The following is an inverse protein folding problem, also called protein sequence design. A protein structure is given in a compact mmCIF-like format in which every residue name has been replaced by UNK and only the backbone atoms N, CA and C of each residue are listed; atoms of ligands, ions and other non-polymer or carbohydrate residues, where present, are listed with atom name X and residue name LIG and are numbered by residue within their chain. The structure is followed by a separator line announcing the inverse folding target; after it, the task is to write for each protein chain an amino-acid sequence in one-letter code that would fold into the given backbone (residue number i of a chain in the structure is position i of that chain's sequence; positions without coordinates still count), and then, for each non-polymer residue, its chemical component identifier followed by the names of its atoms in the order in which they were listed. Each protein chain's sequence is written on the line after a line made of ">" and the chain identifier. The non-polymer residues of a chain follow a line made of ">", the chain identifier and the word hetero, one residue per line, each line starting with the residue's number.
data_IF_035231850128
#
_entry.id   IF_035231850128
#
_cell.length_a   1.000
_cell.length_b   1.000
_cell.length_c   1.000
_cell.angle_alpha   90.00
_cell.angle_beta   90.00
_cell.angle_gamma   90.00
#
_symmetry.space_group_name_H-M   'P 1'
#
loop_
_entity.id
_entity.type
_entity.pdbx_description
1 polymer ?
#
# COMPACT_ATOMS: atom_id res chain seq x y z
N UNK A 1 -5.56 -12.87 -7.15
CA UNK A 1 -4.61 -11.42 -7.27
C UNK A 1 -3.72 -10.95 -6.12
N UNK A 2 -2.80 -10.93 -6.27
CA UNK A 2 -1.80 -10.25 -5.33
C UNK A 2 -1.52 -8.65 -5.02
N UNK A 3 -1.71 -8.45 -3.75
CA UNK A 3 -1.64 -7.02 -3.47
C UNK A 3 -0.95 -6.75 -2.62
N UNK A 4 -0.12 -5.72 -2.70
CA UNK A 4 0.89 -5.16 -1.66
C UNK A 4 0.11 -3.63 -1.34
N UNK A 5 -0.11 -2.99 0.20
CA UNK A 5 -0.62 -1.96 0.25
C UNK A 5 1.26 -1.66 0.86
N UNK A 6 1.58 -0.85 0.04
CA UNK A 6 2.80 0.08 0.18
C UNK A 6 2.83 1.48 1.17
N UNK A 7 2.74 1.39 2.67
CA UNK A 7 2.80 2.51 3.79
C UNK A 7 1.78 1.92 4.49
N UNK A 8 2.13 1.44 6.14
CA UNK A 8 1.63 1.14 7.03
C UNK A 8 1.02 2.08 8.00
N UNK A 9 0.27 3.23 7.08
CA UNK A 9 -0.13 4.36 8.16
C UNK A 9 -1.67 3.91 8.19
N UNK A 10 -2.63 4.69 8.80
CA UNK A 10 -4.22 4.49 9.56
C UNK A 10 -4.59 3.78 8.38
N UNK A 11 -4.88 4.69 6.85
CA UNK A 11 -5.73 4.36 5.98
C UNK A 11 -4.94 3.12 4.93
N UNK A 12 -3.93 2.69 4.98
CA UNK A 12 -3.00 1.60 4.00
C UNK A 12 -3.54 0.45 5.07
N UNK A 13 -3.47 0.65 6.20
CA UNK A 13 -3.73 -0.70 7.59
C UNK A 13 -5.10 -0.46 7.65
N UNK A 14 -5.85 0.27 7.63
CA UNK A 14 -7.60 0.09 7.56
C UNK A 14 -7.74 -1.01 5.69
N UNK A 15 -7.31 -0.79 4.63
CA UNK A 15 -7.39 -1.27 3.23
C UNK A 15 -7.16 -2.69 3.57
N UNK A 16 -5.57 -2.38 3.88
CA UNK A 16 -5.58 -3.92 4.18
C UNK A 16 -5.97 -4.98 4.91
N UNK A 17 -6.42 -4.28 6.08
CA UNK A 17 -7.38 -5.16 6.51
C UNK A 17 -8.99 -5.70 5.87
N UNK A 18 -9.28 -4.94 5.71
CA UNK A 18 -10.55 -5.14 4.79
C UNK A 18 -10.29 -6.17 3.41
N UNK A 19 -8.96 -5.54 2.77
CA UNK A 19 -9.22 -6.44 1.36
C UNK A 19 -8.67 -7.90 2.02
N UNK A 20 -7.75 -7.79 3.44
CA UNK A 20 -7.94 -9.56 3.80
C UNK A 20 -9.10 -10.05 4.49
N UNK A 21 -10.18 -9.69 5.19
CA UNK A 21 -11.03 -9.94 5.55
C UNK A 21 -12.03 -10.85 4.85
N UNK A 22 -11.73 -9.70 3.30
CA UNK A 22 -12.60 -9.89 1.65
C UNK A 22 -12.01 -11.02 1.48
N UNK A 23 -10.75 -11.71 1.84
CA UNK A 23 -10.21 -13.18 1.49
C UNK A 23 -9.22 -12.51 0.38
N UNK A 24 -8.61 -12.02 -0.32
CA UNK A 24 -8.01 -11.05 -1.04
C UNK A 24 -6.98 -11.86 -0.34
N UNK A 25 -5.51 -11.70 -1.88
CA UNK A 25 -4.36 -12.58 -0.92
C UNK A 25 -3.26 -10.74 -0.96
N UNK A 26 -3.55 -10.21 0.07
CA UNK A 26 -3.12 -8.88 0.53
C UNK A 26 -1.76 -9.41 1.35
N UNK A 27 -0.48 -8.30 1.13
CA UNK A 27 0.14 -7.88 2.28
C UNK A 27 0.39 -6.22 2.57
N UNK A 28 0.85 -6.26 3.80
CA UNK A 28 1.08 -4.97 3.83
C UNK A 28 2.62 -4.75 4.23
N UNK A 29 2.78 -3.27 3.59
CA UNK A 29 4.33 -3.12 4.07
C UNK A 29 4.59 -1.95 5.08
N UNK A 30 5.30 -2.49 5.98
CA UNK A 30 5.81 -1.47 7.18
C UNK A 30 7.10 -1.72 7.48
N UNK A 31 8.03 -0.73 8.32
CA UNK A 31 8.89 -0.63 8.70
C UNK A 31 9.51 -0.58 10.17
N UNK A 32 10.67 -0.74 10.76
CA UNK A 32 11.02 -0.44 11.98
C UNK A 32 9.68 -0.89 13.45
N UNK A 33 9.42 0.01 14.03
CA UNK A 33 8.68 -0.58 15.22
C UNK A 33 7.03 -0.96 14.10
N UNK A 34 6.80 -0.24 13.85
CA UNK A 34 5.18 -0.10 12.73
C UNK A 34 5.06 -1.64 12.26
N UNK A 35 6.19 -2.14 12.27
CA UNK A 35 6.63 -3.54 11.40
C UNK A 35 6.18 -5.26 12.57
N UNK A 36 7.14 -4.59 13.86
CA UNK A 36 7.07 -5.37 15.40
C UNK A 36 5.59 -5.38 15.71
N UNK A 37 5.33 -4.08 15.56
CA UNK A 37 4.04 -3.49 15.86
C UNK A 37 2.76 -4.42 15.56
N UNK A 38 2.78 -4.40 14.07
CA UNK A 38 1.58 -5.35 13.11
C UNK A 38 1.76 -6.74 12.78
N UNK A 39 3.12 -7.12 13.40
CA UNK A 39 3.17 -8.84 13.45
C UNK A 39 2.92 -9.31 14.65
N UNK A 40 3.11 -8.28 15.79
CA UNK A 40 2.84 -8.71 17.16
C UNK A 40 0.69 -8.79 17.40
N UNK A 41 0.46 -7.74 17.39
CA UNK A 41 -0.93 -7.21 17.42
C UNK A 41 -1.68 -7.10 16.38
N UNK A 42 -1.33 -7.33 14.92
CA UNK A 42 -2.21 -7.51 14.02
C UNK A 42 -2.50 -5.46 13.43
N UNK A 43 -3.31 -5.70 12.47
CA UNK A 43 -4.13 -4.32 12.26
C UNK A 43 -5.44 -4.32 13.58
N UNK A 44 -5.27 -3.20 14.43
CA UNK A 44 -6.63 -3.15 15.18
C UNK A 44 -7.30 -1.99 14.74
N UNK A 45 -8.79 -2.43 14.72
CA UNK A 45 -9.69 -0.95 13.79
C UNK A 45 -9.90 -0.65 15.38
N UNK A 46 -10.81 0.02 15.06
CA UNK A 46 -11.24 0.91 16.58
C UNK A 46 -12.60 1.47 15.63
N UNK A 47 -13.68 0.92 15.42
CA UNK A 47 -15.30 1.64 14.93
C UNK A 47 -15.39 2.44 16.72
N UNK A 48 -15.42 4.09 16.13
CA UNK A 48 -15.56 5.03 17.16
C UNK A 48 -17.09 5.39 18.04
N UNK A 49 -18.08 4.56 16.61
CA UNK A 49 -19.55 5.04 17.26
C UNK A 49 -19.97 3.50 18.48
N UNK A 50 -19.79 2.63 17.73
CA UNK A 50 -19.96 1.29 18.33
C UNK A 50 -19.05 0.76 19.32
N UNK A 51 -17.66 1.35 19.24
CA UNK A 51 -16.43 1.79 20.21
C UNK A 51 -15.73 -0.41 20.18
N UNK A 52 -16.67 -0.70 19.16
CA UNK A 52 -15.73 -2.42 18.47
C UNK A 52 -14.63 -1.92 18.20
N UNK A 53 -14.09 -3.06 18.67
CA UNK A 53 -12.35 -3.54 17.65
C UNK A 53 -12.27 -4.83 17.47
N UNK A 54 -11.90 -4.73 16.28
CA UNK A 54 -11.54 -5.67 14.96
C UNK A 54 -10.29 -5.71 14.82
N UNK A 55 -9.66 -7.11 15.25
CA UNK A 55 -8.32 -7.80 15.10
C UNK A 55 -8.34 -8.24 13.56
N UNK A 56 -7.23 -7.84 12.57
CA UNK A 56 -7.21 -8.48 11.49
C UNK A 56 -5.52 -8.49 10.94
N UNK A 57 -5.33 -10.30 10.94
CA UNK A 57 -3.57 -10.69 11.04
C UNK A 57 -3.71 -10.66 9.79
N UNK A 58 -3.17 -9.64 9.11
CA UNK A 58 -2.72 -9.11 7.97
C UNK A 58 -0.94 -9.68 7.68
N UNK A 59 -0.58 -10.80 6.45
CA UNK A 59 0.57 -10.52 6.26
C UNK A 59 1.43 -9.69 5.99
N UNK A 60 2.86 -9.35 6.78
CA UNK A 60 3.92 -8.19 7.16
C UNK A 60 4.42 -8.40 6.27
N UNK A 61 5.41 -7.75 5.03
CA UNK A 61 6.26 -7.58 4.54
C UNK A 61 7.21 -6.40 5.03
N UNK A 62 8.65 -6.58 5.33
CA UNK A 62 9.26 -5.35 5.36
C UNK A 62 9.96 -4.28 4.41
N UNK A 63 10.01 -4.98 3.15
CA UNK A 63 10.61 -4.41 2.08
C UNK A 63 9.83 -4.88 0.91
N UNK A 64 9.74 -4.19 -0.48
CA UNK A 64 9.44 -4.88 -1.57
C UNK A 64 10.88 -5.36 -2.51
N UNK A 65 11.43 -6.69 -2.46
CA UNK A 65 12.71 -6.90 -3.30
C UNK A 65 12.32 -6.63 -4.71
N UNK A 66 13.24 -7.04 -5.38
CA UNK A 66 13.23 -7.18 -6.71
C UNK A 66 13.03 -8.46 -7.40
N UNK A 67 12.61 -9.31 -6.60
CA UNK A 67 12.17 -10.99 -7.21
C UNK A 67 11.03 -10.73 -6.55
N UNK A 68 10.34 -9.88 -5.80
CA UNK A 68 9.25 -10.07 -5.34
C UNK A 68 7.54 -9.73 -7.28
N UNK A 69 6.81 -10.90 -6.56
CA UNK A 69 5.02 -10.45 -7.53
C UNK A 69 4.34 -10.18 -7.12
N UNK A 70 3.74 -8.93 -7.33
CA UNK A 70 2.54 -8.65 -7.04
C UNK A 70 2.08 -7.71 -8.40
N UNK A 71 0.73 -8.49 -8.30
CA UNK A 71 -0.42 -7.64 -9.72
C UNK A 71 -0.49 -5.88 -9.26
N UNK A 72 -0.68 -5.94 -8.02
CA UNK A 72 -1.14 -4.30 -7.78
C UNK A 72 -0.22 -4.20 -6.82
N UNK A 73 0.36 -2.81 -6.73
CA UNK A 73 0.71 -2.53 -5.49
C UNK A 73 0.51 -0.91 -5.05
N UNK A 74 -0.82 -0.77 -4.10
CA UNK A 74 -1.37 0.25 -3.64
C UNK A 74 -0.47 1.10 -2.72
N UNK A 75 -0.01 2.35 -2.83
CA UNK A 75 1.15 3.07 -2.18
C UNK A 75 0.01 4.70 -1.59
N UNK A 76 -0.02 3.88 -0.75
CA UNK A 76 -0.51 4.86 0.44
C UNK A 76 0.01 5.61 1.67
N UNK A 77 0.48 6.82 1.26
CA UNK A 77 1.08 7.85 1.77
C UNK A 77 0.88 9.30 1.65
N UNK A 78 1.73 10.25 2.07
CA UNK A 78 1.66 11.72 1.94
C UNK A 78 2.64 12.13 0.57
N UNK A 79 2.02 12.94 -0.01
CA UNK A 79 3.03 13.28 -1.30
C UNK A 79 4.27 13.44 -0.51
N UNK A 80 4.67 13.97 0.03
CA UNK A 80 6.11 14.10 0.13
C UNK A 80 6.87 12.96 0.22
N UNK A 81 6.77 11.86 0.50
CA UNK A 81 7.24 10.81 0.62
C UNK A 81 7.17 9.97 -0.82
N UNK A 82 6.06 10.17 -1.59
CA UNK A 82 6.06 9.40 -3.17
C UNK A 82 7.46 9.59 -4.12
N UNK A 83 7.32 10.50 -4.16
CA UNK A 83 9.36 10.89 -5.09
C UNK A 83 10.46 9.85 -4.55
N UNK A 84 10.26 9.95 -3.29
CA UNK A 84 11.87 9.49 -2.47
C UNK A 84 11.57 7.78 -2.63
N UNK A 85 10.15 7.05 -2.95
CA UNK A 85 9.97 5.65 -3.22
C UNK A 85 9.78 5.43 -4.77
N UNK A 86 9.64 6.29 -5.72
CA UNK A 86 9.80 5.77 -6.96
C UNK A 86 10.64 4.84 -7.67
N UNK A 87 12.22 5.00 -6.96
CA UNK A 87 13.31 4.74 -7.65
C UNK A 87 13.08 3.61 -7.26
N UNK A 88 12.84 3.28 -5.78
CA UNK A 88 12.42 1.54 -5.25
C UNK A 88 11.36 1.15 -5.35
N UNK A 89 10.34 1.28 -6.00
CA UNK A 89 9.09 1.03 -6.81
C UNK A 89 9.65 0.73 -8.22
N UNK A 90 10.73 1.26 -9.03
CA UNK A 90 11.08 0.82 -10.37
C UNK A 90 12.22 -0.31 -10.19
N UNK A 91 12.62 -0.54 -8.90
CA UNK A 91 13.57 -1.58 -8.75
C UNK A 91 12.63 -3.24 -9.31
N UNK A 92 11.36 -3.18 -9.28
CA UNK A 92 10.83 -4.08 -9.24
C UNK A 92 10.27 -4.54 -10.77
N UNK A 93 10.21 -5.19 -11.64
CA UNK A 93 10.64 -5.60 -12.82
C UNK A 93 8.75 -5.94 -13.13
N UNK A 94 8.25 -6.72 -11.98
CA UNK A 94 7.40 -7.98 -11.84
C UNK A 94 6.04 -7.29 -10.93
N UNK A 95 5.95 -6.29 -10.81
CA UNK A 95 4.68 -5.10 -10.20
C UNK A 95 4.13 -5.00 -11.56
N UNK A 96 2.85 -5.19 -11.80
CA UNK A 96 1.91 -5.57 -13.31
C UNK A 96 1.57 -3.47 -13.09
N UNK A 97 0.95 -3.15 -11.81
CA UNK A 97 0.35 -2.19 -11.46
C UNK A 97 0.45 -1.47 -10.91
N UNK A 98 0.90 0.05 -10.67
CA UNK A 98 0.79 0.83 -9.31
C UNK A 98 -0.38 1.64 -8.95
N UNK A 99 -0.92 1.56 -7.86
CA UNK A 99 -1.79 2.81 -7.79
C UNK A 99 -1.48 3.37 -6.61
N UNK A 100 -1.71 4.72 -6.75
CA UNK A 100 -1.03 6.21 -5.91
C UNK A 100 -2.78 6.52 -5.26
N UNK A 101 -2.81 6.04 -4.10
CA UNK A 101 -3.71 6.70 -2.90
C UNK A 101 -2.99 7.76 -2.21
N UNK A 102 -2.91 8.82 -2.61
CA UNK A 102 -2.70 10.23 -2.57
C UNK A 102 -3.68 11.58 -2.76
N UNK A 103 -3.42 12.67 -2.07
CA UNK A 103 -4.05 13.62 -2.26
C UNK A 103 -3.20 13.95 -3.10
N UNK A 104 -3.36 14.36 -4.42
CA UNK A 104 -2.45 15.12 -4.99
C UNK A 104 -2.86 16.38 -5.83
N UNK A 105 -2.71 17.31 -5.30
CA UNK A 105 -3.50 18.29 -6.35
C UNK A 105 -2.82 18.93 -7.39
N UNK A 106 -1.78 18.48 -8.41
CA UNK A 106 -0.56 18.45 -9.00
C UNK A 106 -0.99 17.05 -10.34
N UNK A 107 -2.26 16.43 -9.94
CA UNK A 107 -2.13 15.60 -11.25
C UNK A 107 -1.42 14.37 -10.92
N UNK A 108 -1.17 13.62 -12.17
CA UNK A 108 -0.59 11.94 -12.27
C UNK A 108 0.85 12.36 -12.92
N UNK A 109 1.14 13.18 -13.47
CA UNK A 109 1.81 13.26 -14.80
C UNK A 109 3.27 12.66 -14.53
N UNK A 110 3.76 12.99 -13.34
CA UNK A 110 5.58 13.14 -12.48
C UNK A 110 5.46 12.12 -12.27
N UNK A 111 4.61 10.73 -11.97
CA UNK A 111 4.13 9.25 -11.31
C UNK A 111 4.48 8.62 -12.72
N UNK A 112 3.75 8.70 -13.38
CA UNK A 112 3.73 8.47 -14.55
C UNK A 112 5.26 8.44 -15.89
N UNK A 113 6.20 9.47 -15.72
CA UNK A 113 7.34 9.88 -16.40
C UNK A 113 8.13 9.06 -15.53
N UNK A 114 8.29 8.42 -14.36
CA UNK A 114 9.17 7.98 -13.76
C UNK A 114 8.61 6.38 -13.57
N UNK A 115 7.47 5.83 -13.91
CA UNK A 115 7.49 4.46 -13.89
C UNK A 115 7.05 3.57 -15.00
N UNK A 116 7.25 4.56 -16.01
CA UNK A 116 7.26 4.37 -17.80
C UNK A 116 5.03 4.16 -17.89
N UNK A 117 5.03 4.54 -19.38
CA UNK A 117 3.28 5.06 -19.35
C UNK A 117 2.68 3.25 -19.77
N UNK A 118 3.17 2.44 -19.51
CA UNK A 118 2.35 1.20 -19.50
C UNK A 118 2.34 0.56 -17.98
N UNK A 119 2.83 1.61 -16.98
CA UNK A 119 2.07 1.27 -15.04
C UNK A 119 1.08 2.26 -14.99
N UNK A 120 -0.20 1.85 -15.56
CA UNK A 120 -0.76 3.21 -15.60
C UNK A 120 -1.34 3.16 -14.02
N UNK A 121 -1.22 4.42 -13.28
CA UNK A 121 -1.76 4.71 -11.99
C UNK A 121 -3.15 5.12 -12.48
N UNK A 122 -4.11 4.34 -11.59
CA UNK A 122 -5.63 4.91 -11.92
C UNK A 122 -5.94 6.67 -10.96
N UNK A 123 -6.57 6.62 -12.08
CA UNK A 123 -7.18 8.23 -11.55
C UNK A 123 -8.31 7.97 -10.81
N UNK A 124 -8.43 8.90 -9.43
CA UNK A 124 -9.03 9.07 -9.08
C UNK A 124 -9.97 9.83 -9.81
N UNK A 125 -11.73 10.19 -10.06
CA UNK A 125 -12.16 10.40 -10.65
C UNK A 125 -12.54 12.07 -10.43
N UNK A 126 -13.65 12.91 -11.05
CA UNK A 126 -13.74 14.19 -10.70
C UNK A 126 -13.76 14.97 -9.45
#
# INVERSE_FOLDING_TARGET
>A
MRVLVFGAGPLGSLMAARLHEAGQDVSLLARGQRLHDLKYHGVVLQDEESGEQEVAHVPVVEALGPDDHYDLVMVVMRKNQAQDILPLLATNPHVSTYLFLMNNAEGPAPLVETLGADRRGGRSGP
#
